data_IF_292986772145
#
_entry.id   IF_292986772145
#
_cell.length_a   1.000
_cell.length_b   1.000
_cell.length_c   1.000
_cell.angle_alpha   90.00
_cell.angle_beta   90.00
_cell.angle_gamma   90.00
#
_symmetry.space_group_name_H-M   'P 1'
#
loop_
_entity.id
_entity.type
_entity.pdbx_description
1 polymer ?
#
# COMPACT_ATOMS: atom_id res chain seq x y z
N UNK A 1 -8.15 -22.65 7.33
CA UNK A 1 -8.77 -21.45 6.87
C UNK A 1 -8.07 -20.32 7.92
N UNK A 2 -7.83 -19.29 7.98
CA UNK A 2 -7.86 -18.48 8.96
C UNK A 2 -9.24 -17.20 8.96
N UNK A 3 -9.09 -16.85 9.60
CA UNK A 3 -9.89 -15.20 10.17
C UNK A 3 -9.17 -14.37 8.84
N UNK A 4 -10.33 -13.85 8.10
CA UNK A 4 -10.16 -12.60 7.32
C UNK A 4 -9.61 -10.91 7.97
N UNK A 5 -9.18 -10.34 7.87
CA UNK A 5 -8.35 -9.35 7.90
C UNK A 5 -10.16 -8.18 8.58
N UNK A 6 -10.90 -8.72 7.71
CA UNK A 6 -11.82 -7.26 8.30
C UNK A 6 -11.52 -6.13 7.93
N UNK A 7 -12.46 -4.89 7.91
CA UNK A 7 -12.13 -3.76 7.68
C UNK A 7 -10.87 -2.68 8.50
N UNK A 8 -10.30 -2.71 7.95
CA UNK A 8 -9.18 -1.75 8.88
C UNK A 8 -9.12 0.00 8.13
N UNK A 9 -10.34 0.98 8.86
CA UNK A 9 -10.91 2.00 8.22
C UNK A 9 -10.76 3.10 9.41
N UNK A 10 -9.99 3.71 9.72
CA UNK A 10 -10.50 4.87 10.70
C UNK A 10 -11.31 5.77 10.74
N UNK A 11 -12.31 5.50 9.34
CA UNK A 11 -13.47 6.23 9.24
C UNK A 11 -14.61 5.28 9.61
N UNK A 12 -15.55 5.39 10.61
CA UNK A 12 -16.72 4.62 11.16
C UNK A 12 -17.91 4.78 10.03
N UNK A 13 -17.68 5.57 9.15
CA UNK A 13 -18.77 5.43 8.07
C UNK A 13 -18.68 4.62 7.20
N UNK A 14 -17.53 4.28 6.59
CA UNK A 14 -17.17 3.40 5.77
C UNK A 14 -16.80 1.38 6.04
N UNK A 15 -17.03 1.16 4.91
CA UNK A 15 -16.80 -0.89 5.49
C UNK A 15 -16.15 -1.00 4.07
N UNK A 16 -15.33 -2.01 4.04
CA UNK A 16 -14.94 -2.78 2.85
C UNK A 16 -15.55 -3.90 2.87
N UNK A 17 -16.01 -4.37 1.60
CA UNK A 17 -16.40 -5.66 1.36
C UNK A 17 -15.21 -6.73 1.17
N UNK A 18 -15.05 -7.48 2.14
CA UNK A 18 -13.68 -8.89 2.38
C UNK A 18 -14.50 -10.25 2.67
N UNK A 19 -13.73 -11.28 1.96
CA UNK A 19 -14.21 -12.72 2.87
C UNK A 19 -13.72 -12.02 4.53
N UNK A 20 -14.15 -13.41 5.14
CA UNK A 20 -14.24 -13.24 6.63
C UNK A 20 -13.36 -14.94 7.32
N UNK A 21 -13.10 -15.37 5.58
CA UNK A 21 -12.11 -16.25 6.11
C UNK A 21 -10.70 -15.99 4.95
N UNK A 22 -9.70 -16.76 5.20
CA UNK A 22 -8.66 -16.94 4.13
C UNK A 22 -7.79 -18.08 4.33
N UNK A 23 -8.18 -18.55 3.05
CA UNK A 23 -7.12 -19.96 2.77
C UNK A 23 -5.44 -19.94 3.10
N UNK A 24 -5.23 -20.53 3.85
CA UNK A 24 -3.86 -20.66 4.24
C UNK A 24 -2.90 -21.01 3.42
N UNK A 25 -3.60 -21.76 1.94
CA UNK A 25 -2.60 -22.55 1.00
C UNK A 25 -2.35 -20.86 0.00
N UNK A 26 -3.35 -20.31 -0.11
CA UNK A 26 -3.09 -18.93 -0.46
C UNK A 26 -2.09 -18.00 0.18
N UNK A 27 -2.23 -17.67 1.42
CA UNK A 27 -1.09 -16.73 2.18
C UNK A 27 0.15 -17.73 2.30
N UNK A 28 0.28 -18.89 2.16
CA UNK A 28 1.71 -19.53 1.80
C UNK A 28 2.57 -19.11 0.33
N UNK A 29 1.50 -18.97 -0.60
CA UNK A 29 1.77 -19.13 -1.53
C UNK A 29 2.21 -17.69 -2.07
N UNK A 30 1.19 -16.67 -1.51
CA UNK A 30 1.81 -15.19 -1.21
C UNK A 30 2.76 -15.07 -0.70
N UNK A 31 3.02 -15.27 0.50
CA UNK A 31 4.47 -15.02 1.45
C UNK A 31 5.92 -15.49 0.87
N UNK A 32 5.70 -16.40 -0.35
CA UNK A 32 6.73 -16.84 -1.11
C UNK A 32 7.10 -15.94 -2.53
N UNK A 33 5.94 -15.75 -3.01
CA UNK A 33 6.25 -14.70 -4.03
C UNK A 33 6.55 -13.23 -3.19
N UNK A 34 6.21 -12.96 -2.28
CA UNK A 34 6.79 -11.80 -1.69
C UNK A 34 8.10 -11.66 -0.97
N UNK A 35 8.47 -12.95 -1.12
CA UNK A 35 9.79 -13.26 -0.58
C UNK A 35 11.48 -13.31 -2.02
N UNK A 36 10.37 -13.59 -2.89
CA UNK A 36 11.08 -13.47 -4.01
C UNK A 36 11.28 -11.61 -4.81
N UNK A 37 9.95 -11.56 -4.86
CA UNK A 37 9.65 -10.06 -5.05
C UNK A 37 10.93 -9.09 -4.14
N UNK A 38 11.19 -9.35 -3.21
CA UNK A 38 12.45 -8.61 -2.41
C UNK A 38 13.38 -8.24 -3.24
N UNK A 39 14.15 -9.73 -3.43
CA UNK A 39 14.90 -9.65 -4.30
C UNK A 39 15.37 -8.88 -5.97
N UNK A 40 13.75 -8.49 -6.71
CA UNK A 40 13.88 -7.75 -7.42
C UNK A 40 13.40 -6.58 -6.96
N UNK A 41 13.44 -5.52 -6.00
CA UNK A 41 12.64 -4.62 -6.07
C UNK A 41 14.31 -3.48 -6.39
N UNK A 42 14.87 -3.76 -6.59
CA UNK A 42 15.95 -3.13 -7.32
C UNK A 42 15.85 -2.67 -9.05
N UNK A 43 15.24 -3.61 -9.70
CA UNK A 43 14.67 -2.99 -10.76
C UNK A 43 13.48 -1.96 -11.07
N UNK A 44 12.91 -1.44 -9.84
CA UNK A 44 12.32 -0.43 -10.21
C UNK A 44 13.27 1.20 -10.36
N UNK A 45 13.24 1.45 -11.49
CA UNK A 45 13.89 2.32 -12.05
C UNK A 45 13.34 3.56 -12.25
N UNK A 46 12.13 3.04 -12.42
CA UNK A 46 11.18 4.43 -13.02
C UNK A 46 10.79 5.21 -11.54
N UNK A 47 10.19 6.53 -12.14
CA UNK A 47 9.52 7.34 -10.76
C UNK A 47 8.31 6.34 -10.12
N UNK A 48 8.15 6.51 -8.80
CA UNK A 48 7.49 6.04 -7.90
C UNK A 48 6.77 7.03 -6.44
N UNK A 49 5.37 6.84 -6.95
CA UNK A 49 4.97 7.54 -5.72
C UNK A 49 4.40 6.50 -4.63
N UNK A 50 4.92 6.62 -3.79
CA UNK A 50 4.59 5.77 -2.44
C UNK A 50 3.94 6.31 -1.46
N UNK A 51 2.66 6.03 -1.57
CA UNK A 51 1.42 6.39 -0.16
C UNK A 51 1.52 5.51 0.73
N UNK A 52 1.69 5.38 1.96
CA UNK A 52 1.50 4.56 3.15
C UNK A 52 0.98 4.88 3.91
N UNK A 53 -0.14 4.41 5.11
CA UNK A 53 -0.13 4.87 6.51
C UNK A 53 0.34 4.55 7.90
N UNK A 54 1.02 5.31 8.39
CA UNK A 54 1.50 4.79 9.52
C UNK A 54 1.38 4.15 10.78
N UNK A 55 -0.59 3.80 10.55
CA UNK A 55 -1.76 3.32 11.45
C UNK A 55 -1.88 1.99 10.26
N UNK A 56 -1.32 1.72 9.66
CA UNK A 56 -1.76 0.30 9.16
C UNK A 56 -1.79 -0.36 9.92
N UNK A 57 -3.25 -1.25 10.48
CA UNK A 57 -3.20 -2.84 11.51
C UNK A 57 -2.73 -3.74 10.26
N UNK A 58 -2.39 -3.86 9.72
CA UNK A 58 -2.56 -5.12 8.26
C UNK A 58 -1.27 -5.33 8.06
N UNK A 59 -0.45 -4.45 7.23
CA UNK A 59 0.83 -4.22 6.49
C UNK A 59 1.66 -3.20 7.38
N UNK A 60 2.75 -3.90 8.00
CA UNK A 60 3.61 -3.00 8.48
C UNK A 60 4.27 -1.90 8.21
N UNK A 61 4.19 -0.69 8.48
CA UNK A 61 4.74 0.28 7.90
C UNK A 61 6.04 -0.06 7.69
N UNK A 62 6.69 -0.51 7.80
CA UNK A 62 8.41 -0.34 7.78
C UNK A 62 8.39 -1.20 6.51
N UNK A 63 7.23 -2.09 5.64
CA UNK A 63 7.28 -2.23 4.27
C UNK A 63 7.49 -1.31 3.04
N UNK A 64 7.22 -0.19 3.67
CA UNK A 64 7.49 0.97 2.44
C UNK A 64 8.83 1.61 2.65
N UNK A 65 9.38 1.64 3.92
CA UNK A 65 10.58 1.66 4.16
C UNK A 65 11.83 0.87 2.95
N UNK A 66 11.30 -0.45 3.28
CA UNK A 66 12.15 -1.41 2.45
C UNK A 66 11.62 -1.25 1.10
N UNK A 67 10.61 -0.46 0.33
CA UNK A 67 10.28 -0.45 -1.19
C UNK A 67 10.98 0.52 -1.14
N UNK A 68 10.93 1.82 -0.39
CA UNK A 68 11.52 2.86 -0.56
C UNK A 68 13.34 3.50 -1.40
N UNK A 69 13.83 2.03 0.00
CA UNK A 69 15.36 1.76 -0.12
C UNK A 69 15.74 0.87 -0.92
N UNK A 70 14.92 -0.14 -1.80
CA UNK A 70 15.53 -0.60 -2.72
C UNK A 70 15.39 -0.13 -4.02
N UNK A 71 14.24 0.69 -4.26
CA UNK A 71 14.07 0.83 -5.61
C UNK A 71 15.11 2.05 -5.87
N UNK A 72 15.28 2.13 -7.07
CA UNK A 72 16.49 2.82 -7.80
C UNK A 72 16.05 3.93 -8.82
N UNK A 73 14.96 4.18 -8.80
CA UNK A 73 14.32 5.51 -9.62
C UNK A 73 13.71 6.76 -8.30
N UNK A 74 13.54 7.85 -8.57
CA UNK A 74 12.94 8.79 -7.86
C UNK A 74 11.90 8.16 -7.11
N UNK A 75 12.33 8.61 -6.09
CA UNK A 75 10.55 8.16 -4.88
C UNK A 75 10.36 9.32 -4.21
N UNK A 76 8.70 9.75 -4.49
CA UNK A 76 8.13 10.72 -3.47
C UNK A 76 7.47 10.06 -2.47
N UNK A 77 7.21 10.20 -1.60
CA UNK A 77 6.80 9.58 -0.74
C UNK A 77 5.71 11.01 -0.06
N UNK A 78 4.08 9.72 0.84
CA UNK A 78 3.24 10.71 1.10
C UNK A 78 2.92 9.45 2.30
N UNK A 79 2.55 10.60 3.53
CA UNK A 79 2.39 9.55 4.52
C UNK A 79 0.58 10.04 4.50
N UNK A 80 -0.23 9.54 5.05
CA UNK A 80 -1.39 9.38 5.56
C UNK A 80 -1.66 8.78 6.58
N UNK A 81 -1.63 10.19 7.24
CA UNK A 81 -1.91 9.99 8.76
C UNK A 81 -2.66 10.27 9.77
N UNK A 82 -4.41 10.42 8.94
CA UNK A 82 -5.31 9.99 9.23
C UNK A 82 -6.25 8.70 8.82
N UNK A 83 -5.26 7.86 7.79
CA UNK A 83 -5.78 6.56 7.44
C UNK A 83 -5.44 5.50 7.99
N UNK A 84 -5.85 4.35 7.75
CA UNK A 84 -5.61 2.80 8.46
C UNK A 84 -5.30 1.97 6.98
N UNK A 85 -5.63 0.93 6.55
CA UNK A 85 -4.97 0.39 5.54
C UNK A 85 -6.09 0.44 4.60
N UNK A 86 -6.65 0.67 4.59
CA UNK A 86 -7.87 0.89 3.27
C UNK A 86 -7.80 2.13 2.73
N UNK A 87 -6.52 2.86 3.42
CA UNK A 87 -6.73 3.89 2.54
C UNK A 87 -7.27 5.10 2.04
N UNK A 88 -7.42 4.18 0.56
CA UNK A 88 -8.48 4.71 -0.34
C UNK A 88 -10.21 5.01 0.06
N UNK A 89 -10.73 4.08 1.12
CA UNK A 89 -11.56 4.85 1.39
C UNK A 89 -11.75 5.66 2.92
N UNK A 90 -10.99 5.86 3.12
CA UNK A 90 -10.59 6.80 4.37
C UNK A 90 -10.15 7.91 4.64
N UNK A 91 -10.00 8.77 5.21
CA UNK A 91 -10.39 9.76 5.75
C UNK A 91 -9.21 11.10 5.14
N UNK A 92 -8.29 9.96 4.31
CA UNK A 92 -6.83 10.48 3.22
C UNK A 92 -7.58 10.18 2.20
N UNK A 93 -8.97 10.06 1.54
CA UNK A 93 -8.98 9.56 0.14
C UNK A 93 -8.88 10.72 -0.56
N UNK A 94 -9.26 12.07 -0.68
CA UNK A 94 -9.13 13.12 -0.76
C UNK A 94 -7.52 13.38 -1.19
N UNK A 95 -6.74 13.37 -0.84
CA UNK A 95 -5.61 13.62 -0.54
C UNK A 95 -4.68 12.72 -1.27
N UNK A 96 -4.98 11.12 -1.53
CA UNK A 96 -4.64 10.23 -2.36
C UNK A 96 -4.64 10.63 -4.11
N UNK A 97 -6.24 10.95 -3.94
CA UNK A 97 -6.88 11.35 -5.61
C UNK A 97 -5.99 12.57 -6.00
N UNK A 98 -5.89 13.87 -5.31
CA UNK A 98 -5.06 14.75 -5.74
C UNK A 98 -3.41 14.49 -5.95
N UNK A 99 -3.32 13.85 -5.34
CA UNK A 99 -1.68 13.21 -5.26
C UNK A 99 -1.72 12.33 -6.25
N UNK A 100 -2.41 11.13 -6.74
CA UNK A 100 -2.30 10.12 -7.86
C UNK A 100 -2.51 11.28 -9.40
N UNK A 101 -3.42 12.22 -9.01
CA UNK A 101 -3.55 12.90 -10.55
C UNK A 101 -2.29 14.06 -10.99
N UNK A 102 -1.68 14.36 -9.89
CA UNK A 102 -0.56 15.59 -9.49
C UNK A 102 0.90 14.53 -10.43
N UNK A 103 1.13 13.07 -9.63
CA UNK A 103 1.67 12.47 -9.96
C UNK A 103 1.65 12.34 -11.37
N UNK A 104 0.80 11.19 -11.86
CA UNK A 104 0.63 11.27 -13.79
C UNK A 104 0.73 12.21 -14.56
N UNK A 105 0.13 13.40 -14.16
CA UNK A 105 0.35 14.46 -14.88
C UNK A 105 2.18 14.84 -14.80
N UNK A 106 2.32 14.99 -14.28
CA UNK A 106 4.13 15.07 -14.02
C UNK A 106 4.98 13.96 -15.00
N UNK A 107 5.15 13.22 -14.09
CA UNK A 107 5.85 11.70 -15.16
C UNK A 107 5.33 11.52 -16.40
N UNK A 108 3.89 12.09 -16.94
CA UNK A 108 3.56 12.02 -18.47
C UNK A 108 3.89 12.93 -19.17
N UNK A 109 4.20 14.14 -18.68
CA UNK A 109 4.41 15.70 -19.91
C UNK A 109 6.08 15.56 -20.24
N UNK A 110 6.50 14.23 -19.77
CA UNK A 110 7.94 14.40 -20.12
C UNK A 110 8.71 14.23 -21.41
#
# INVERSE_FOLDING_TARGET
MLPGVGSDIADPDQTEMAYVQTPVVCLLSLDSALRELTLYLHDVTMPLLLMNAPQDHVVPPSNSEILATAARGPVERVSLDRSYHVATLDYDRSLIEEKVVDFAERVTKG
#
